data_IF_677548022462
#
_entry.id   IF_677548022462
#
_cell.length_a   1.000
_cell.length_b   1.000
_cell.length_c   1.000
_cell.angle_alpha   90.00
_cell.angle_beta   90.00
_cell.angle_gamma   90.00
#
_symmetry.space_group_name_H-M   'P 1'
#
loop_
_entity.id
_entity.type
_entity.pdbx_description
1 polymer ?
#
# COMPACT_ATOMS: atom_id res chain seq x y z
N UNK A 1 14.75 -31.27 -6.50
CA UNK A 1 14.73 -30.30 -5.17
C UNK A 1 13.99 -29.09 -5.96
N UNK A 2 12.67 -29.02 -6.53
CA UNK A 2 12.07 -27.83 -7.08
C UNK A 2 10.37 -28.63 -7.21
N UNK A 3 10.05 -28.26 -5.59
CA UNK A 3 8.41 -28.62 -6.00
C UNK A 3 7.63 -28.28 -4.73
N UNK A 4 8.10 -26.98 -4.03
CA UNK A 4 7.81 -26.20 -2.69
C UNK A 4 7.37 -24.98 -3.03
N UNK A 5 7.35 -24.32 -4.08
CA UNK A 5 6.51 -23.36 -4.52
C UNK A 5 5.71 -22.48 -5.45
N UNK A 6 4.57 -23.56 -4.86
CA UNK A 6 2.89 -23.12 -5.26
C UNK A 6 1.82 -23.62 -4.64
N UNK A 7 2.42 -23.52 -2.83
CA UNK A 7 1.09 -23.20 -2.04
C UNK A 7 0.59 -21.48 -1.90
N UNK A 8 0.76 -21.03 -2.95
CA UNK A 8 -0.26 -19.58 -2.73
C UNK A 8 -1.77 -19.58 -3.49
N UNK A 9 -2.19 -19.52 -2.39
CA UNK A 9 -3.76 -19.47 -2.90
C UNK A 9 -3.93 -18.28 -3.90
N UNK A 10 -4.50 -18.83 -4.82
CA UNK A 10 -4.84 -17.60 -6.21
C UNK A 10 -5.42 -16.37 -5.50
N UNK A 11 -4.10 -15.58 -5.93
CA UNK A 11 -4.59 -14.35 -5.70
C UNK A 11 -5.88 -13.67 -6.47
N UNK A 12 -7.27 -13.98 -5.77
CA UNK A 12 -8.24 -13.03 -6.43
C UNK A 12 -7.53 -11.59 -6.95
N UNK A 13 -7.87 -10.72 -7.96
CA UNK A 13 -7.41 -9.97 -8.67
C UNK A 13 -8.50 -9.06 -7.53
N UNK A 14 -7.59 -8.40 -6.89
CA UNK A 14 -7.70 -6.91 -6.15
C UNK A 14 -8.18 -6.22 -6.71
N UNK A 15 -9.62 -5.75 -7.10
CA UNK A 15 -9.90 -4.79 -7.86
C UNK A 15 -9.22 -3.41 -6.99
N UNK A 16 -8.75 -2.65 -7.60
CA UNK A 16 -8.17 -1.40 -7.05
C UNK A 16 -8.85 -0.31 -7.78
N UNK A 17 -9.81 -0.59 -8.35
CA UNK A 17 -10.24 1.11 -9.33
C UNK A 17 -11.11 1.86 -8.32
N UNK A 18 -11.16 1.73 -7.02
CA UNK A 18 -11.67 2.83 -5.94
C UNK A 18 -10.37 4.15 -5.73
N UNK A 19 -8.75 3.05 -6.59
CA UNK A 19 -8.12 4.16 -6.14
C UNK A 19 -7.62 5.15 -7.41
N UNK A 20 -8.57 4.91 -8.55
CA UNK A 20 -8.78 5.51 -9.99
C UNK A 20 -9.93 6.54 -10.04
N UNK A 21 -10.91 6.07 -9.42
CA UNK A 21 -11.89 7.40 -8.95
C UNK A 21 -11.89 8.53 -8.38
N UNK A 22 -12.80 9.36 -8.89
CA UNK A 22 -13.07 10.60 -8.18
C UNK A 22 -12.97 11.20 -6.95
N UNK A 23 -13.75 9.79 -6.26
CA UNK A 23 -13.82 9.35 -4.73
C UNK A 23 -12.92 9.50 -4.34
N UNK A 24 -12.16 8.27 -4.66
CA UNK A 24 -10.41 7.92 -4.13
C UNK A 24 -9.41 8.91 -4.32
N UNK A 25 -9.61 9.64 -5.37
CA UNK A 25 -8.81 10.97 -5.40
C UNK A 25 -9.25 12.44 -4.51
N UNK A 26 -10.14 11.85 -3.98
CA UNK A 26 -10.49 12.69 -2.83
C UNK A 26 -10.34 12.99 -1.48
N UNK A 27 -10.05 13.49 -0.74
CA UNK A 27 -9.17 13.77 1.07
C UNK A 27 -11.01 13.27 1.33
N UNK A 28 -11.19 11.61 1.87
CA UNK A 28 -11.93 11.15 2.53
C UNK A 28 -12.07 11.68 3.97
N UNK A 29 -13.41 12.46 4.53
CA UNK A 29 -13.91 13.17 5.85
C UNK A 29 -14.75 11.98 6.33
N UNK A 30 -14.66 12.20 7.99
CA UNK A 30 -15.27 10.79 8.73
C UNK A 30 -15.52 12.01 9.54
N UNK A 31 -17.14 11.60 9.92
CA UNK A 31 -18.25 12.27 10.78
C UNK A 31 -17.71 11.24 12.03
N UNK A 32 -17.02 11.49 13.14
CA UNK A 32 -16.34 11.14 14.20
C UNK A 32 -17.10 10.84 15.32
N UNK A 33 -18.28 11.66 15.53
CA UNK A 33 -19.67 11.58 16.75
C UNK A 33 -20.41 10.74 16.22
N UNK A 34 -20.47 10.30 14.77
CA UNK A 34 -21.17 8.88 14.21
C UNK A 34 -20.30 7.68 14.28
N UNK A 35 -19.29 8.18 14.31
CA UNK A 35 -17.93 6.91 14.06
C UNK A 35 -17.95 6.15 15.48
N UNK A 36 -17.45 6.82 16.58
CA UNK A 36 -17.02 6.50 17.94
C UNK A 36 -17.85 7.18 18.91
N UNK A 37 -18.20 6.19 20.20
CA UNK A 37 -19.00 6.58 21.59
C UNK A 37 -18.67 7.73 22.22
N UNK A 38 -17.32 8.13 22.08
CA UNK A 38 -16.54 8.86 23.01
C UNK A 38 -15.20 9.25 22.00
N UNK A 39 -15.12 10.37 20.69
CA UNK A 39 -14.21 10.90 20.42
C UNK A 39 -13.23 11.21 21.01
N UNK A 40 -13.50 11.82 22.46
CA UNK A 40 -12.42 12.34 23.46
C UNK A 40 -11.04 11.41 23.57
N UNK A 41 -11.15 10.38 23.33
CA UNK A 41 -10.24 9.13 23.39
C UNK A 41 -9.21 8.89 22.17
N UNK A 42 -7.46 8.85 22.72
CA UNK A 42 -6.83 8.07 21.94
C UNK A 42 -7.14 7.80 20.43
N UNK A 43 -6.53 8.00 19.15
CA UNK A 43 -6.77 6.94 18.09
C UNK A 43 -6.10 6.41 18.12
N UNK A 44 -5.93 5.13 17.69
CA UNK A 44 -4.85 4.02 17.21
C UNK A 44 -5.01 3.23 15.81
N UNK A 45 -4.77 3.92 14.77
CA UNK A 45 -4.81 3.38 13.44
C UNK A 45 -4.29 2.44 12.66
N UNK A 46 -4.71 2.03 11.99
CA UNK A 46 -3.87 1.25 10.80
C UNK A 46 -3.96 1.70 9.45
N UNK A 47 -3.13 1.97 8.40
CA UNK A 47 -3.24 2.63 7.14
C UNK A 47 -3.32 0.78 6.33
N UNK A 48 -3.91 0.67 5.83
CA UNK A 48 -4.09 -0.16 4.73
C UNK A 48 -4.38 -1.76 5.21
N UNK A 49 -5.56 -1.92 6.12
CA UNK A 49 -5.93 -2.71 6.99
C UNK A 49 -6.49 -3.95 6.52
N UNK A 50 -6.88 -4.11 5.70
CA UNK A 50 -7.16 -5.03 4.91
C UNK A 50 -8.40 -5.52 5.48
N UNK A 51 -8.29 -7.20 5.88
CA UNK A 51 -9.72 -7.36 6.26
C UNK A 51 -9.90 -6.60 8.12
N UNK A 52 -9.19 -6.22 8.11
CA UNK A 52 -9.16 -5.11 9.65
C UNK A 52 -8.88 -6.18 10.60
N UNK A 53 -8.53 -7.47 10.96
CA UNK A 53 -8.36 -8.45 12.06
C UNK A 53 -7.99 -8.16 12.92
N UNK A 54 -6.61 -7.26 12.65
CA UNK A 54 -5.33 -6.39 13.51
C UNK A 54 -6.30 -5.25 14.16
N UNK A 55 -7.07 -4.47 13.64
CA UNK A 55 -7.54 -3.48 14.64
C UNK A 55 -8.50 -4.00 15.10
N UNK A 56 -9.31 -5.36 14.69
CA UNK A 56 -10.20 -5.56 16.00
C UNK A 56 -9.76 -6.21 16.93
N UNK A 57 -8.89 -7.16 16.73
CA UNK A 57 -8.09 -8.15 18.00
C UNK A 57 -7.24 -6.37 18.91
N UNK A 58 -6.87 -5.47 18.53
CA UNK A 58 -6.23 -4.46 19.34
C UNK A 58 -7.29 -3.72 19.98
N UNK A 59 -8.90 -3.63 19.52
CA UNK A 59 -10.02 -2.91 20.23
C UNK A 59 -10.61 -4.24 20.89
N UNK A 60 -10.64 -5.77 20.71
CA UNK A 60 -11.08 -6.61 22.04
C UNK A 60 -10.28 -6.97 22.71
N UNK A 61 -9.01 -6.57 22.81
CA UNK A 61 -7.83 -6.66 24.11
C UNK A 61 -7.77 -5.09 24.68
N UNK A 62 -8.42 -4.25 24.69
CA UNK A 62 -8.55 -3.16 25.46
C UNK A 62 -9.73 -3.06 26.21
N UNK A 63 -9.98 -3.88 26.58
CA UNK A 63 -10.95 -4.32 28.33
C UNK A 63 -11.46 -3.05 28.70
N UNK A 64 -10.29 -1.85 29.08
CA UNK A 64 -10.66 -0.48 29.38
C UNK A 64 -11.25 0.36 28.38
N UNK A 65 -11.51 0.10 26.89
CA UNK A 65 -11.59 1.00 26.55
C UNK A 65 -11.15 2.39 26.27
N UNK A 66 -9.86 2.10 26.51
CA UNK A 66 -8.50 3.75 26.30
C UNK A 66 -8.17 4.17 25.24
N UNK A 67 -8.77 3.47 23.95
CA UNK A 67 -8.48 4.03 22.59
C UNK A 67 -9.91 4.30 21.96
N UNK A 68 -9.90 4.51 20.68
CA UNK A 68 -10.62 4.73 19.41
C UNK A 68 -9.88 3.40 18.34
N UNK A 69 -10.08 2.53 17.70
CA UNK A 69 -9.29 1.92 16.50
C UNK A 69 -9.83 2.05 15.41
N UNK A 70 -9.04 2.36 14.73
CA UNK A 70 -10.14 2.51 12.67
C UNK A 70 -8.85 2.07 12.26
N UNK A 71 -9.30 1.12 10.94
CA UNK A 71 -8.97 0.55 10.27
C UNK A 71 -9.41 1.44 9.04
N UNK A 72 -8.43 1.58 7.93
CA UNK A 72 -8.73 2.14 6.89
C UNK A 72 -8.16 1.43 5.78
N UNK A 73 -9.13 0.83 4.71
CA UNK A 73 -8.58 0.47 3.25
C UNK A 73 -9.67 1.07 2.24
N UNK A 74 -8.86 0.42 1.06
CA UNK A 74 -9.49 1.09 -0.18
C UNK A 74 -10.81 -0.27 -0.65
N UNK A 75 -10.71 -1.38 0.23
CA UNK A 75 -11.62 -2.49 -0.32
C UNK A 75 -13.20 -2.22 0.34
N UNK A 76 -14.07 -1.43 0.07
CA UNK A 76 -15.09 -1.46 0.54
C UNK A 76 -15.93 -2.72 1.39
N UNK A 77 -15.46 -3.97 0.43
CA UNK A 77 -16.24 -5.03 0.91
C UNK A 77 -15.76 -5.93 1.82
N UNK A 78 -14.66 -5.90 1.98
CA UNK A 78 -14.05 -5.83 3.43
C UNK A 78 -13.77 -5.41 4.35
N UNK A 79 -14.70 -3.83 4.30
CA UNK A 79 -14.70 -3.10 5.57
C UNK A 79 -16.04 -3.16 5.73
N UNK A 80 -16.68 -3.14 5.25
CA UNK A 80 -18.86 -3.43 5.16
C UNK A 80 -18.40 -4.60 6.25
N UNK A 81 -17.88 -6.01 5.96
CA UNK A 81 -17.06 -7.03 6.97
C UNK A 81 -16.47 -6.91 7.85
N UNK A 82 -15.75 -5.93 7.55
CA UNK A 82 -15.25 -5.68 9.55
C UNK A 82 -15.77 -5.08 10.40
N UNK A 83 -16.84 -4.08 9.93
CA UNK A 83 -17.85 -3.16 10.31
C UNK A 83 -18.44 -4.52 11.11
N UNK A 84 -19.45 -5.45 10.06
CA UNK A 84 -20.36 -6.55 10.74
C UNK A 84 -19.96 -7.02 12.20
N UNK A 85 -18.19 -7.52 12.12
CA UNK A 85 -17.47 -8.48 13.05
C UNK A 85 -17.34 -7.68 14.26
N UNK A 86 -17.20 -6.06 14.28
CA UNK A 86 -16.82 -5.20 15.42
C UNK A 86 -18.38 -5.11 15.75
N UNK A 87 -19.50 -5.07 15.31
CA UNK A 87 -20.99 -4.98 15.72
C UNK A 87 -20.92 -6.32 16.56
N UNK A 88 -20.75 -7.53 15.99
CA UNK A 88 -21.13 -9.00 16.64
C UNK A 88 -20.80 -8.98 17.79
N UNK A 89 -19.66 -8.40 18.33
CA UNK A 89 -18.28 -8.40 19.14
C UNK A 89 -18.75 -7.07 20.12
N UNK A 90 -20.14 -6.33 20.07
CA UNK A 90 -20.22 -5.27 20.53
C UNK A 90 -18.94 -4.05 20.97
N UNK A 91 -18.41 -4.15 19.36
CA UNK A 91 -17.73 -2.95 19.23
C UNK A 91 -17.65 -1.93 18.55
N UNK A 92 -18.90 -2.10 18.34
CA UNK A 92 -19.10 -0.56 17.45
C UNK A 92 -19.44 0.33 17.82
N UNK A 93 -18.28 1.49 17.60
CA UNK A 93 -18.60 2.59 18.44
C UNK A 93 -17.43 2.95 18.86
N UNK A 94 -16.40 1.92 19.00
CA UNK A 94 -14.78 1.86 19.55
C UNK A 94 -13.98 1.12 18.75
N UNK A 95 -14.29 0.36 17.82
CA UNK A 95 -13.57 0.04 16.77
C UNK A 95 -14.93 0.04 15.56
N UNK A 96 -13.70 0.84 14.28
CA UNK A 96 -14.75 1.31 12.75
C UNK A 96 -13.88 0.86 11.66
N UNK A 97 -14.12 1.02 10.94
CA UNK A 97 -13.38 0.55 9.41
C UNK A 97 -13.79 1.68 8.35
N UNK A 98 -13.55 2.37 7.82
CA UNK A 98 -13.61 3.30 6.92
C UNK A 98 -12.77 3.49 5.56
N UNK A 99 -13.88 3.35 4.55
CA UNK A 99 -12.80 3.30 2.96
C UNK A 99 -12.39 4.21 2.75
N UNK A 100 -11.43 4.55 2.27
CA UNK A 100 -9.97 5.44 1.70
C UNK A 100 -8.51 5.58 1.31
N UNK A 101 -8.52 5.97 0.27
CA UNK A 101 -7.04 6.24 -0.24
C UNK A 101 -6.63 7.03 1.10
N UNK A 102 -5.16 5.69 1.45
CA UNK A 102 -4.70 6.35 2.89
C UNK A 102 -3.90 7.89 2.31
N UNK A 103 -2.79 7.19 1.30
CA UNK A 103 -2.19 8.19 0.65
C UNK A 103 -2.51 9.28 0.44
N UNK A 104 -4.21 9.85 -0.04
CA UNK A 104 -4.74 11.34 -0.54
C UNK A 104 -5.59 11.49 1.43
N UNK A 105 -5.87 10.66 1.64
CA UNK A 105 -6.56 10.89 2.87
C UNK A 105 -6.21 10.99 4.26
N UNK A 106 -4.86 10.62 4.52
CA UNK A 106 -4.33 10.34 5.79
C UNK A 106 -4.43 11.89 6.69
N UNK A 107 -3.77 12.42 6.15
CA UNK A 107 -3.63 13.96 6.39
C UNK A 107 -5.21 14.87 7.28
N UNK A 108 -6.29 14.42 6.60
CA UNK A 108 -7.39 15.18 6.49
C UNK A 108 -8.52 13.96 7.69
N UNK A 109 -8.24 12.74 7.10
CA UNK A 109 -8.76 11.87 8.44
C UNK A 109 -8.14 12.36 9.85
N UNK A 110 -6.67 11.60 9.88
CA UNK A 110 -5.67 12.24 11.22
C UNK A 110 -6.31 13.28 11.61
N UNK A 111 -5.99 14.08 10.65
CA UNK A 111 -6.14 15.62 11.23
C UNK A 111 -6.96 16.29 11.71
N UNK A 112 -8.32 15.74 11.25
CA UNK A 112 -9.45 15.51 11.63
C UNK A 112 -10.57 15.71 12.92
N UNK A 113 -9.36 14.60 13.36
CA UNK A 113 -9.89 13.82 14.88
C UNK A 113 -9.77 14.58 15.96
N UNK A 114 -11.26 14.37 16.73
CA UNK A 114 -11.30 16.07 17.65
C UNK A 114 -10.52 15.15 18.68
N UNK A 115 -10.13 14.21 19.53
CA UNK A 115 -9.83 13.85 20.45
C UNK A 115 -8.71 14.57 20.92
N UNK A 116 -7.53 13.80 22.01
CA UNK A 116 -6.93 14.13 22.56
C UNK A 116 -5.09 13.12 22.04
N UNK A 117 -4.88 13.41 20.40
CA UNK A 117 -4.32 13.21 19.29
C UNK A 117 -4.12 11.39 19.16
N UNK A 118 -3.73 10.81 18.18
CA UNK A 118 -2.84 10.13 17.49
C UNK A 118 -2.26 9.42 17.90
N UNK A 119 -2.03 8.22 18.94
CA UNK A 119 -1.15 7.64 19.32
C UNK A 119 -0.20 6.53 18.81
N UNK A 120 -1.14 6.22 18.04
CA UNK A 120 -0.28 4.99 16.72
C UNK A 120 -0.67 4.67 15.78
N UNK A 121 -0.16 5.54 14.46
CA UNK A 121 0.02 4.80 13.05
C UNK A 121 0.25 3.26 13.25
N UNK A 122 -0.45 2.47 12.40
CA UNK A 122 0.62 1.02 12.07
C UNK A 122 0.41 1.08 10.47
N UNK A 123 1.28 0.46 9.43
CA UNK A 123 1.37 0.00 8.51
C UNK A 123 2.10 -1.01 7.72
N UNK A 124 1.15 -2.15 7.77
CA UNK A 124 1.84 -3.57 7.80
C UNK A 124 1.22 -4.73 6.74
N UNK A 125 2.13 -5.27 6.24
CA UNK A 125 2.52 -5.93 5.23
C UNK A 125 2.02 -5.45 3.66
N UNK A 126 2.23 -4.11 3.82
CA UNK A 126 1.93 -4.08 1.86
C UNK A 126 2.51 -4.69 0.74
N UNK A 127 1.68 -4.48 -0.12
CA UNK A 127 2.19 -5.05 -1.45
C UNK A 127 3.63 -5.01 -1.56
N UNK A 128 4.36 -6.13 -1.97
CA UNK A 128 6.22 -6.00 -2.22
C UNK A 128 5.85 -4.72 -3.33
N UNK A 129 7.15 -4.09 -2.91
CA UNK A 129 7.39 -2.06 -3.06
C UNK A 129 8.23 -2.73 -5.06
N UNK A 130 9.15 -3.50 -4.97
CA UNK A 130 9.73 -3.96 -5.86
C UNK A 130 8.39 -3.96 -7.01
N UNK A 131 7.03 -4.97 -7.24
CA UNK A 131 6.26 -5.22 -8.02
C UNK A 131 4.85 -3.70 -8.65
N UNK A 132 5.20 -2.87 -7.80
CA UNK A 132 4.46 -1.81 -8.18
C UNK A 132 5.32 -0.44 -8.37
N UNK A 133 4.56 0.33 -9.24
CA UNK A 133 5.15 1.48 -9.70
C UNK A 133 4.60 2.43 -8.84
N UNK A 134 3.82 2.64 -7.71
CA UNK A 134 3.13 3.12 -6.76
C UNK A 134 3.52 2.55 -5.27
N UNK A 135 3.98 3.09 -4.44
CA UNK A 135 4.01 2.83 -3.15
C UNK A 135 2.89 3.88 -1.91
N UNK A 136 2.69 2.91 -1.32
CA UNK A 136 1.60 3.39 -0.13
C UNK A 136 2.78 4.18 0.80
N UNK A 137 3.94 4.28 0.84
CA UNK A 137 4.90 4.07 2.09
C UNK A 137 5.21 5.20 1.45
N UNK A 138 5.20 6.82 0.69
CA UNK A 138 5.53 7.28 -0.22
C UNK A 138 6.30 8.50 0.59
N UNK A 139 6.83 9.52 -0.28
CA UNK A 139 6.87 11.08 0.13
C UNK A 139 5.73 11.81 0.89
N UNK A 140 4.55 11.63 0.01
CA UNK A 140 3.27 11.90 0.51
C UNK A 140 2.68 11.55 1.66
N UNK A 141 2.66 10.10 1.47
CA UNK A 141 2.71 10.03 3.11
C UNK A 141 3.26 10.01 4.04
N UNK A 142 4.59 9.98 4.34
CA UNK A 142 5.58 10.41 5.08
C UNK A 142 5.29 11.93 5.75
N UNK A 143 4.95 12.68 4.39
CA UNK A 143 4.55 14.43 4.51
C UNK A 143 3.37 14.89 5.61
N UNK A 144 2.49 13.94 5.27
CA UNK A 144 0.86 13.86 5.59
C UNK A 144 0.74 13.32 7.03
N UNK A 145 1.68 12.16 7.03
CA UNK A 145 1.57 11.79 9.10
C UNK A 145 2.58 12.90 9.62
N UNK A 146 3.63 13.34 9.05
CA UNK A 146 4.50 14.36 9.67
C UNK A 146 3.47 15.34 10.05
N UNK A 147 2.96 16.15 9.33
CA UNK A 147 1.45 16.87 9.45
C UNK A 147 1.15 16.89 10.57
N UNK A 148 0.39 15.95 10.80
CA UNK A 148 -0.63 15.61 11.56
C UNK A 148 -0.51 14.65 12.93
N UNK A 149 0.58 14.56 13.36
CA UNK A 149 0.67 13.12 13.81
C UNK A 149 1.45 14.04 15.56
N UNK A 150 1.00 14.44 16.53
CA UNK A 150 1.28 15.09 18.18
C UNK A 150 3.32 14.23 17.82
N UNK A 151 3.66 14.91 18.89
CA UNK A 151 4.60 15.00 19.07
C UNK A 151 4.54 13.48 20.23
N UNK A 152 5.25 12.28 20.25
CA UNK A 152 5.12 11.38 20.88
C UNK A 152 3.97 9.96 20.26
N UNK A 153 3.65 10.57 18.89
CA UNK A 153 2.96 9.69 18.52
C UNK A 153 3.97 8.39 17.98
N UNK A 154 3.69 7.23 17.92
CA UNK A 154 4.32 6.13 17.57
C UNK A 154 3.93 6.09 15.71
N UNK A 155 4.53 5.38 14.95
CA UNK A 155 4.53 4.64 13.30
C UNK A 155 5.10 3.33 13.45
N UNK A 156 4.27 2.60 13.26
CA UNK A 156 4.39 1.06 13.57
C UNK A 156 4.46 0.41 11.98
N UNK A 157 6.31 -0.07 11.49
CA UNK A 157 6.09 -0.42 10.40
C UNK A 157 6.68 -1.79 10.09
N UNK A 158 5.46 -2.95 9.58
CA UNK A 158 5.83 -3.95 9.32
C UNK A 158 6.01 -4.90 8.25
N UNK A 159 6.62 -5.65 7.49
CA UNK A 159 6.60 -6.82 6.68
C UNK A 159 7.28 -8.17 6.54
N UNK A 160 6.85 -8.77 5.87
CA UNK A 160 7.52 -10.35 5.93
C UNK A 160 8.66 -10.49 4.92
N UNK A 161 8.73 -9.24 3.75
CA UNK A 161 9.81 -8.81 3.19
C UNK A 161 11.18 -7.70 3.49
N UNK A 162 12.27 -7.86 3.79
CA UNK A 162 13.07 -7.65 4.44
C UNK A 162 13.64 -5.82 3.01
N UNK A 163 13.22 -6.67 1.86
CA UNK A 163 12.96 -5.33 1.19
C UNK A 163 11.85 -4.22 0.95
N UNK A 164 10.99 -4.44 1.19
CA UNK A 164 9.94 -3.86 1.62
C UNK A 164 9.91 -3.16 2.93
N UNK A 165 9.96 -3.45 4.41
CA UNK A 165 10.54 -2.64 5.33
C UNK A 165 11.94 -1.68 4.75
N UNK A 166 12.86 -2.04 4.43
CA UNK A 166 13.67 -1.31 3.94
C UNK A 166 13.43 -0.27 3.14
N UNK A 167 12.34 0.10 2.38
CA UNK A 167 12.08 0.88 1.17
C UNK A 167 10.86 1.92 2.43
N UNK A 168 10.37 1.32 3.30
CA UNK A 168 9.63 1.51 4.07
C UNK A 168 10.27 2.66 5.12
N UNK A 169 11.36 2.30 5.79
CA UNK A 169 11.76 2.50 6.45
C UNK A 169 12.83 4.02 6.16
N UNK A 170 13.16 3.30 4.66
CA UNK A 170 14.45 4.37 4.32
C UNK A 170 13.78 6.21 3.76
N UNK A 171 11.91 5.39 3.28
CA UNK A 171 11.31 6.55 2.80
C UNK A 171 10.72 7.59 4.37
N UNK A 172 10.92 7.05 4.98
CA UNK A 172 10.50 8.08 6.57
C UNK A 172 11.71 8.69 6.58
N UNK A 173 12.73 8.27 6.70
CA UNK A 173 14.13 8.52 7.05
C UNK A 173 14.51 9.57 6.11
N UNK A 174 14.31 9.24 4.70
CA UNK A 174 14.87 10.43 3.37
C UNK A 174 13.96 11.71 3.64
N UNK A 175 12.62 11.24 3.87
CA UNK A 175 11.79 12.15 3.75
C UNK A 175 11.07 13.33 4.74
N UNK A 176 11.28 12.43 5.94
CA UNK A 176 10.45 12.62 7.44
C UNK A 176 11.81 12.76 9.16
N UNK A 177 13.39 12.40 8.53
CA UNK A 177 14.31 12.81 9.72
C UNK A 177 14.04 13.62 10.49
N UNK A 178 13.20 14.80 9.97
CA UNK A 178 13.31 16.28 11.14
C UNK A 178 11.98 16.02 12.00
N UNK A 179 11.27 14.69 11.50
CA UNK A 179 9.96 15.04 12.23
C UNK A 179 9.62 13.75 13.55
N UNK A 180 10.85 12.72 12.74
CA UNK A 180 10.49 11.28 13.30
C UNK A 180 12.06 10.84 13.72
N UNK A 181 12.17 9.91 14.43
CA UNK A 181 13.40 9.13 14.96
C UNK A 181 12.83 7.28 15.45
N UNK A 182 13.85 6.88 15.11
CA UNK A 182 13.77 5.50 15.52
C UNK A 182 13.06 5.97 17.24
N UNK A 183 12.52 4.90 17.78
CA UNK A 183 11.54 4.55 18.87
C UNK A 183 12.87 4.08 19.55
N UNK A 184 13.53 4.15 20.75
CA UNK A 184 14.74 3.69 21.14
C UNK A 184 14.47 3.35 22.44
N UNK A 185 12.88 3.61 22.66
CA UNK A 185 12.29 2.89 24.29
C UNK A 185 12.15 0.82 23.51
N UNK A 186 12.11 0.75 22.38
CA UNK A 186 11.63 -0.05 22.29
C UNK A 186 13.15 -1.03 21.45
N UNK A 187 13.41 0.00 20.42
CA UNK A 187 14.92 -0.74 19.91
C UNK A 187 16.38 -0.31 20.57
N UNK A 188 16.41 -1.56 22.00
CA UNK A 188 17.39 -1.61 22.37
C UNK A 188 18.22 -2.85 22.10
N UNK A 189 19.62 -2.99 23.04
CA UNK A 189 20.34 -4.00 22.64
C UNK A 189 19.81 -5.12 23.06
N UNK A 190 19.69 -6.04 22.00
CA UNK A 190 19.26 -7.33 22.08
C UNK A 190 17.61 -7.54 22.29
N UNK A 191 16.89 -6.41 21.57
CA UNK A 191 15.56 -6.19 20.87
C UNK A 191 15.59 -6.27 19.60
N UNK A 192 16.67 -6.22 19.13
CA UNK A 192 16.28 -6.14 17.57
C UNK A 192 17.68 -7.44 16.93
N UNK A 193 17.62 -7.41 15.75
CA UNK A 193 18.41 -7.84 14.46
C UNK A 193 18.74 -7.59 14.01
N UNK A 194 20.50 -7.53 13.02
CA UNK A 194 20.92 -6.98 12.28
C UNK A 194 19.75 -6.31 10.85
N UNK A 195 20.15 -5.78 10.29
CA UNK A 195 19.33 -5.21 8.58
C UNK A 195 20.98 -6.26 7.55
N UNK A 196 20.09 -7.07 6.52
CA UNK A 196 20.70 -7.78 5.99
C UNK A 196 21.36 -6.59 4.72
N UNK A 197 22.63 -6.98 4.43
CA UNK A 197 23.80 -6.30 3.25
C UNK A 197 22.56 -6.60 1.64
N UNK A 198 21.89 -5.67 1.82
CA UNK A 198 21.28 -5.48 0.55
C UNK A 198 22.09 -5.43 -0.53
N UNK A 199 21.97 -7.08 -1.62
CA UNK A 199 23.02 -7.37 -2.23
C UNK A 199 22.99 -6.33 -3.50
N UNK A 200 23.34 -5.69 -4.26
CA UNK A 200 23.55 -4.99 -5.50
C UNK A 200 22.00 -5.25 -6.05
N UNK A 201 21.60 -4.33 -6.62
CA UNK A 201 20.40 -4.87 -7.97
C UNK A 201 21.35 -5.51 -9.25
N UNK A 202 21.31 -6.59 -9.55
CA UNK A 202 21.86 -7.16 -10.74
C UNK A 202 21.36 -6.43 -11.79
N UNK A 203 22.33 -5.60 -12.43
CA UNK A 203 21.81 -5.25 -13.64
C UNK A 203 21.41 -6.03 -14.72
N UNK A 204 19.96 -6.26 -15.39
CA UNK A 204 20.24 -6.67 -16.30
C UNK A 204 21.30 -6.55 -17.16
N UNK A 205 22.12 -7.01 -17.53
CA UNK A 205 23.15 -7.15 -18.40
C UNK A 205 22.01 -7.00 -20.07
N UNK A 206 23.06 -5.20 -20.11
CA UNK A 206 22.41 -5.08 -21.59
C UNK A 206 23.14 -5.96 -22.13
N UNK A 207 21.81 -7.07 -22.87
CA UNK A 207 22.14 -7.42 -24.08
C UNK A 207 22.06 -6.91 -25.35
N UNK A 208 23.14 -6.28 -26.01
CA UNK A 208 23.21 -5.65 -27.04
C UNK A 208 22.75 -6.43 -28.02
N UNK A 209 22.17 -6.17 -29.00
CA UNK A 209 21.75 -7.06 -30.10
C UNK A 209 23.03 -6.63 -30.99
N UNK A 210 23.83 -8.25 -30.74
CA UNK A 210 24.86 -8.02 -31.31
C UNK A 210 24.19 -8.24 -32.90
N UNK A 211 24.33 -7.09 -34.08
CA UNK A 211 23.89 -7.10 -35.64
C UNK A 211 24.40 -7.96 -36.31
N UNK A 212 23.40 -9.13 -36.02
CA UNK A 212 23.48 -10.59 -36.78
C UNK A 212 22.62 -10.30 -38.36
N UNK A 213 23.90 -10.44 -39.00
CA UNK A 213 23.70 -10.53 -40.87
C UNK A 213 22.50 -11.50 -40.53
N UNK A 214 21.95 -10.62 -41.89
CA UNK A 214 20.41 -11.54 -42.24
C UNK A 214 21.32 -12.72 -43.07
N UNK A 215 20.82 -13.70 -43.17
CA UNK A 215 21.06 -14.63 -44.16
C UNK A 215 20.29 -14.62 -45.32
N UNK A 216 20.86 -14.47 -46.64
CA UNK A 216 19.68 -14.62 -47.61
C UNK A 216 18.24 -15.45 -47.70
N UNK A 217 17.58 -15.06 -48.12
CA UNK A 217 16.50 -16.59 -48.55
C UNK A 217 17.25 -17.13 -49.84
N UNK A 218 16.16 -18.24 -49.63
CA UNK A 218 15.97 -19.25 -50.94
C UNK A 218 14.72 -20.26 -50.41
N UNK A 219 13.92 -20.07 -51.35
CA UNK A 219 12.20 -20.99 -50.91
C UNK A 219 12.07 -21.92 -51.17
N UNK A 220 11.05 -21.97 -51.41
CA UNK A 220 10.29 -23.50 -52.07
C UNK A 220 9.53 -24.38 -50.97
N UNK A 221 8.45 -24.48 -50.75
CA UNK A 221 7.26 -25.79 -50.98
C UNK A 221 6.50 -26.11 -49.98
N UNK A 222 5.10 -25.67 -50.39
CA UNK A 222 4.27 -26.57 -50.42
C UNK A 222 3.28 -27.01 -49.13
N UNK A 223 2.57 -26.56 -48.96
CA UNK A 223 1.01 -27.11 -48.63
C UNK A 223 0.45 -27.60 -47.29
N UNK A 224 -0.64 -26.67 -46.31
CA UNK A 224 -1.83 -27.16 -45.78
C UNK A 224 -2.22 -29.01 -45.71
N UNK A 225 -3.35 -29.48 -44.94
CA UNK A 225 -4.31 -27.89 -43.79
C UNK A 225 -5.10 -28.36 -42.60
N UNK A 226 -5.71 -27.51 -42.43
CA UNK A 226 -6.50 -27.58 -41.36
C UNK A 226 -6.98 -27.73 -40.01
N UNK A 227 -7.52 -26.92 -39.40
CA UNK A 227 -9.03 -26.49 -38.34
C UNK A 227 -9.39 -25.93 -37.87
N UNK A 228 -10.63 -25.12 -38.20
CA UNK A 228 -11.42 -23.92 -37.41
C UNK A 228 -12.23 -23.76 -37.33
N UNK A 229 -13.02 -23.62 -36.22
CA UNK A 229 -14.51 -22.57 -36.02
C UNK A 229 -15.53 -23.71 -36.17
N UNK A 230 -16.37 -24.17 -34.82
CA UNK A 230 -17.40 -23.75 -34.01
C UNK A 230 -18.05 -22.48 -33.84
N UNK A 231 -19.59 -21.84 -34.34
CA UNK A 231 -19.81 -21.71 -34.39
C UNK A 231 -20.60 -20.91 -32.99
N UNK A 232 -20.86 -20.14 -32.61
CA UNK A 232 -22.33 -19.35 -32.50
C UNK A 232 -22.60 -17.97 -32.27
N UNK A 233 -22.73 -17.26 -32.62
CA UNK A 233 -23.49 -15.49 -31.98
C UNK A 233 -25.02 -15.64 -32.68
N UNK A 234 -26.09 -15.88 -32.10
CA UNK A 234 -27.32 -15.56 -32.20
C UNK A 234 -27.34 -13.33 -32.51
N UNK A 235 -28.12 -12.64 -33.24
CA UNK A 235 -29.34 -12.79 -33.66
C UNK A 235 -30.28 -11.46 -33.57
N UNK A 236 -30.15 -10.19 -34.69
CA UNK A 236 -31.57 -9.86 -34.69
C UNK A 236 -31.71 -8.67 -33.51
N UNK A 237 -31.74 -7.35 -34.18
CA UNK A 237 -32.72 -6.68 -35.20
C UNK A 237 -32.73 -5.50 -35.28
N UNK A 238 -33.06 -4.69 -36.39
CA UNK A 238 -32.69 -3.39 -36.86
C UNK A 238 -33.24 -2.33 -36.77
N UNK A 239 -34.26 -1.56 -37.55
CA UNK A 239 -33.53 -0.66 -38.58
C UNK A 239 -33.71 0.74 -38.51
N UNK A 240 -33.41 1.97 -39.90
CA UNK A 240 -33.26 2.94 -40.33
C UNK A 240 -33.12 3.97 -39.10
N UNK A 241 -32.88 5.56 -39.91
CA UNK A 241 -32.45 6.26 -40.98
C UNK A 241 -32.28 7.31 -40.79
N UNK A 242 -32.01 8.59 -42.24
CA UNK A 242 -31.10 9.26 -42.31
C UNK A 242 -31.59 10.54 -42.48
N UNK A 243 -30.38 11.53 -42.00
CA UNK A 243 -30.60 12.98 -41.48
C UNK A 243 -29.27 13.79 -41.77
N UNK A 244 -29.57 14.92 -42.66
CA UNK A 244 -28.25 15.50 -43.49
C UNK A 244 -27.70 16.32 -42.57
N UNK A 245 -26.46 17.54 -42.67
CA UNK A 245 -26.45 18.32 -42.89
C UNK A 245 -26.16 19.73 -41.49
N UNK A 246 -24.74 20.04 -41.71
CA UNK A 246 -24.30 21.35 -41.56
C UNK A 246 -23.20 22.09 -41.00
N UNK A 247 -22.39 22.91 -42.06
CA UNK A 247 -21.05 23.68 -42.14
C UNK A 247 -20.71 24.17 -40.81
N UNK A 248 -19.65 25.05 -40.78
CA UNK A 248 -19.05 26.14 -40.19
C UNK A 248 -18.47 25.79 -38.62
N UNK A 249 -17.15 25.69 -38.46
CA UNK A 249 -16.64 26.90 -38.90
C UNK A 249 -15.04 27.14 -37.38
N UNK A 250 -14.17 27.30 -37.36
CA UNK A 250 -13.48 27.89 -36.78
C UNK A 250 -11.89 27.49 -36.67
N UNK A 251 -10.95 28.20 -37.62
CA UNK A 251 -9.94 27.77 -37.46
C UNK A 251 -9.10 28.29 -35.93
N UNK A 252 -7.96 28.03 -35.33
CA UNK A 252 -7.43 28.60 -34.38
C UNK A 252 -6.59 27.95 -33.75
N UNK A 253 -5.55 28.15 -34.65
CA UNK A 253 -3.81 27.66 -34.15
C UNK A 253 -3.53 28.09 -32.80
N UNK A 254 -2.59 27.26 -31.67
CA UNK A 254 -2.22 27.64 -30.72
C UNK A 254 -1.36 26.33 -30.08
N UNK A 255 -0.41 26.58 -30.33
CA UNK A 255 1.15 26.15 -30.23
C UNK A 255 1.07 24.72 -29.28
N UNK A 256 1.64 23.07 -29.54
CA UNK A 256 1.41 22.64 -28.96
C UNK A 256 3.05 22.52 -27.86
N UNK A 257 2.85 23.46 -27.15
CA UNK A 257 3.61 23.02 -25.60
C UNK A 257 3.71 22.05 -25.19
N UNK A 258 4.34 21.22 -25.67
CA UNK A 258 5.09 20.00 -24.96
C UNK A 258 5.03 19.99 -22.96
N UNK A 259 4.66 20.07 -22.74
CA UNK A 259 4.50 20.42 -21.58
C UNK A 259 5.27 19.14 -21.28
N UNK A 260 6.81 19.41 -20.82
CA UNK A 260 7.99 18.29 -20.88
C UNK A 260 7.51 18.01 -19.29
N UNK A 261 6.92 16.62 -18.94
CA UNK A 261 7.19 15.80 -17.63
C UNK A 261 8.35 16.34 -16.83
N UNK A 262 8.63 17.42 -16.14
CA UNK A 262 9.69 17.45 -15.16
C UNK A 262 9.87 15.98 -14.66
N UNK A 263 11.11 15.63 -14.86
CA UNK A 263 11.38 13.93 -14.53
C UNK A 263 12.04 14.50 -12.93
N UNK A 264 11.27 14.26 -12.43
CA UNK A 264 11.41 14.71 -10.83
C UNK A 264 12.61 13.96 -10.66
N UNK A 265 13.65 15.18 -10.23
CA UNK A 265 15.14 14.55 -9.85
C UNK A 265 15.30 13.62 -8.74
N UNK A 266 15.68 12.53 -9.87
CA UNK A 266 16.28 11.48 -8.92
C UNK A 266 15.65 10.55 -7.96
N UNK A 267 14.97 9.30 -8.85
CA UNK A 267 14.07 8.77 -8.40
C UNK A 267 14.88 7.44 -7.92
N UNK A 268 15.62 7.89 -6.44
CA UNK A 268 16.26 6.98 -5.76
C UNK A 268 15.66 5.91 -5.31
N UNK A 269 15.79 4.62 -5.85
CA UNK A 269 15.05 3.17 -5.48
C UNK A 269 15.79 3.37 -4.00
N UNK A 270 14.73 3.72 -3.00
CA UNK A 270 14.76 3.79 -1.59
C UNK A 270 15.06 2.72 -1.00
N UNK A 271 15.05 1.29 -1.63
CA UNK A 271 15.21 0.15 -1.29
C UNK A 271 16.75 0.12 -0.79
N UNK A 272 17.74 1.14 -1.98
CA UNK A 272 19.56 0.82 -2.53
C UNK A 272 19.67 2.02 -1.56
N UNK A 273 18.73 3.23 -0.78
CA UNK A 273 19.16 4.52 -0.23
C UNK A 273 20.28 4.21 0.84
N UNK A 274 21.55 4.82 0.87
CA UNK A 274 22.76 4.39 1.96
C UNK A 274 23.09 5.32 2.91
N UNK A 275 22.90 6.50 2.22
CA UNK A 275 22.75 7.30 3.30
C UNK A 275 21.80 7.65 4.36
N UNK A 276 21.32 6.87 4.67
CA UNK A 276 20.37 7.05 5.99
C UNK A 276 21.40 5.60 6.74
N UNK A 277 21.03 6.48 8.65
CA UNK A 277 21.56 5.49 9.54
C UNK A 277 20.78 4.90 10.63
N UNK A 278 19.24 4.99 9.89
CA UNK A 278 18.34 3.99 10.62
C UNK A 278 18.64 2.58 10.43
N UNK A 279 19.49 2.44 9.31
CA UNK A 279 19.54 0.90 9.70
C UNK A 279 20.41 0.10 10.85
N UNK A 280 20.91 1.24 11.29
CA UNK A 280 21.74 0.78 12.49
C UNK A 280 20.88 0.24 13.99
N UNK A 281 19.87 0.69 13.87
CA UNK A 281 19.06 0.63 15.22
C UNK A 281 18.19 -1.10 14.72
N UNK A 282 18.56 -1.89 13.51
CA UNK A 282 18.17 -3.20 12.78
C UNK A 282 16.39 -2.90 12.80
N UNK A 283 16.31 -4.55 13.07
CA UNK A 283 15.31 -5.02 13.00
C UNK A 283 14.21 -5.68 14.41
N UNK A 284 13.19 -5.09 15.09
CA UNK A 284 12.52 -5.83 16.00
C UNK A 284 12.60 -6.53 16.27
N UNK A 285 13.11 -8.04 17.18
CA UNK A 285 12.61 -9.26 17.18
C UNK A 285 11.27 -9.65 17.59
N UNK A 286 10.78 -9.22 18.30
CA UNK A 286 9.61 -9.23 19.16
C UNK A 286 8.10 -7.94 18.64
N UNK A 287 7.20 -8.25 17.94
CA UNK A 287 6.12 -7.58 18.36
C UNK A 287 5.76 -6.54 19.23
N UNK A 288 6.34 -4.94 19.20
CA UNK A 288 6.27 -4.30 20.22
C UNK A 288 4.69 -3.53 20.42
N UNK A 289 3.77 -3.81 19.75
CA UNK A 289 2.11 -3.01 20.12
C UNK A 289 1.46 -4.37 20.66
N UNK A 290 2.13 -5.94 20.88
CA UNK A 290 1.14 -7.00 21.37
C UNK A 290 -0.04 -7.55 20.84
N UNK A 291 -0.44 -7.07 19.87
CA UNK A 291 -1.52 -7.86 18.83
C UNK A 291 -0.54 -8.40 17.15
N UNK A 292 -0.74 -9.20 16.90
CA UNK A 292 0.36 -9.98 16.31
C UNK A 292 -0.92 -9.88 15.06
N UNK A 293 -0.81 -9.77 14.03
CA UNK A 293 -1.45 -9.99 12.75
C UNK A 293 -1.13 -11.44 12.17
N UNK A 294 -2.73 -12.37 11.99
CA UNK A 294 -2.97 -13.11 11.31
C UNK A 294 -1.13 -13.78 10.10
N UNK A 295 -0.78 -12.53 9.50
CA UNK A 295 0.18 -13.03 8.64
C UNK A 295 1.70 -12.93 9.45
N UNK A 296 1.92 -12.03 10.68
CA UNK A 296 2.46 -12.32 11.30
C UNK A 296 2.47 -13.44 12.11
N UNK A 297 1.63 -14.17 12.82
CA UNK A 297 1.15 -15.33 13.05
C UNK A 297 1.41 -16.31 11.92
N UNK A 298 1.37 -16.70 11.09
CA UNK A 298 1.55 -17.35 9.90
C UNK A 298 2.96 -17.70 9.33
N UNK A 299 4.02 -16.36 9.63
CA UNK A 299 5.21 -16.43 9.17
C UNK A 299 5.91 -16.71 10.06
N UNK A 300 5.50 -16.36 11.42
CA UNK A 300 6.66 -17.34 12.48
C UNK A 300 6.63 -17.94 13.08
N UNK A 301 5.33 -18.70 13.49
CA UNK A 301 5.06 -20.10 13.90
C UNK A 301 4.70 -21.43 12.69
N UNK A 302 4.42 -20.77 11.57
CA UNK A 302 3.81 -21.84 10.46
C UNK A 302 5.31 -21.76 9.65
N UNK A 303 5.72 -21.17 9.46
CA UNK A 303 7.16 -21.02 7.97
C UNK A 303 8.77 -20.58 9.07
N UNK A 304 8.50 -20.29 10.32
CA UNK A 304 9.58 -20.17 10.77
C UNK A 304 10.58 -18.86 10.40
N UNK A 305 9.94 -17.97 9.62
CA UNK A 305 10.89 -16.76 9.04
C UNK A 305 10.79 -15.58 9.88
N UNK A 306 11.33 -14.25 10.13
CA UNK A 306 11.26 -13.28 10.29
C UNK A 306 10.16 -12.19 9.98
N UNK A 307 10.20 -11.64 10.59
CA UNK A 307 9.30 -10.45 10.20
C UNK A 307 10.19 -9.27 10.54
N UNK A 308 10.10 -7.96 9.59
CA UNK A 308 10.58 -7.04 9.91
C UNK A 308 10.06 -5.93 10.07
N UNK A 309 10.88 -5.38 11.81
CA UNK A 309 9.71 -4.68 11.85
C UNK A 309 10.51 -3.09 12.75
N UNK A 310 9.57 -1.93 12.43
CA UNK A 310 10.71 -0.59 12.91
C UNK A 310 9.46 -0.05 13.50
N UNK A 311 9.74 0.12 15.19
CA UNK A 311 8.80 1.34 15.54
C UNK A 311 9.52 2.92 15.34
N UNK A 312 8.70 3.63 15.05
CA UNK A 312 9.29 5.36 14.78
C UNK A 312 8.23 5.77 16.06
N UNK A 313 8.81 6.91 16.76
CA UNK A 313 7.98 8.64 17.54
C UNK A 313 8.33 9.34 16.36
N UNK A 314 7.10 10.32 16.39
CA UNK A 314 7.19 11.70 16.10
C UNK A 314 7.71 12.77 17.56
N UNK A 315 8.28 13.32 16.66
CA UNK A 315 9.59 14.24 17.95
C UNK A 315 8.22 15.48 18.21
#
# INVERSE_FOLDING_TARGET
MLSAMQAGGQVRSRNYSFLSSDAGQQATQVDWAATFNDTSLPLVADLGCGAGRYVLLMGSNDAARSSNYLGLDVHKALLDRANGWAAARGLSGHVAYVQANVVVSAAAILGSYPGRHVRLVSIQYPDPQQRRRRHVVGRELVAALAEVLPSGAQVYLNSDFEDTATYMRNCFERFGAQHFDIDTTVHVPGSTFPCSEVLQPVRPDVVTPQAGRRPRASGAGDAAPGTAAWRSASGDDGPSGPGSGSESGGEGGGGGGSGGEAVDEEEVDLLFWRQGRWREAGWLLRNPVGAPTEREVYVELATRQQVYRVMLVRR
#
